data_IF_628003919991
#
_entry.id   IF_628003919991
#
_cell.length_a   1.000
_cell.length_b   1.000
_cell.length_c   1.000
_cell.angle_alpha   90.00
_cell.angle_beta   90.00
_cell.angle_gamma   90.00
#
_symmetry.space_group_name_H-M   'P 1'
#
loop_
_entity.id
_entity.type
_entity.pdbx_description
1 polymer ?
#
# COMPACT_ATOMS: atom_id res chain seq x y z
N UNK A 1 6.93 4.11 1.65
CA UNK A 1 5.94 3.05 1.22
C UNK A 1 5.04 3.42 2.33
N UNK A 2 4.08 3.91 2.39
CA UNK A 2 2.40 4.08 2.89
C UNK A 2 1.44 3.78 2.09
N UNK A 3 0.82 3.00 2.97
CA UNK A 3 -0.79 2.50 2.94
C UNK A 3 -1.87 3.02 3.64
N UNK A 4 -2.86 3.91 3.17
CA UNK A 4 -3.79 4.51 4.39
C UNK A 4 -5.10 4.11 3.45
N UNK A 5 -5.85 4.37 4.56
CA UNK A 5 -7.08 4.18 4.36
C UNK A 5 -7.53 5.76 3.83
N UNK A 6 -8.02 5.80 2.61
CA UNK A 6 -8.55 6.92 2.00
C UNK A 6 -9.56 7.96 2.90
N UNK A 7 -10.31 7.01 3.21
CA UNK A 7 -11.45 7.13 3.85
C UNK A 7 -11.51 8.14 5.65
N UNK A 8 -10.69 7.19 6.06
CA UNK A 8 -10.57 7.55 7.72
C UNK A 8 -9.56 8.21 7.99
N UNK A 9 -8.24 8.23 7.10
CA UNK A 9 -7.22 8.25 7.34
C UNK A 9 -6.16 7.53 8.13
N UNK A 10 -6.51 6.55 8.14
CA UNK A 10 -6.07 5.83 9.22
C UNK A 10 -4.72 4.99 8.24
N UNK A 11 -3.66 4.73 9.03
CA UNK A 11 -2.54 4.05 8.45
C UNK A 11 -3.09 2.27 8.78
N UNK A 12 -2.63 2.12 7.45
CA UNK A 12 -2.99 0.54 7.34
C UNK A 12 -1.72 -0.08 7.28
N UNK A 13 -0.49 0.57 7.00
CA UNK A 13 0.73 0.26 6.63
C UNK A 13 1.55 0.86 6.10
N UNK A 14 2.96 0.80 7.12
CA UNK A 14 4.11 1.97 6.75
C UNK A 14 5.31 0.93 7.22
N UNK A 15 5.97 1.64 5.73
CA UNK A 15 7.55 0.40 5.46
C UNK A 15 8.33 1.62 5.24
N UNK A 16 9.77 2.02 5.78
CA UNK A 16 10.80 2.69 5.02
C UNK A 16 12.15 1.62 4.37
N UNK A 17 11.67 2.30 3.61
CA UNK A 17 12.14 1.61 2.26
C UNK A 17 13.10 2.54 1.56
N UNK A 18 14.41 2.33 1.22
CA UNK A 18 15.27 3.10 0.39
C UNK A 18 14.99 2.99 -1.03
N UNK A 19 14.47 2.22 -1.60
CA UNK A 19 14.11 2.17 -3.12
C UNK A 19 12.54 1.73 -2.87
N UNK A 20 12.30 2.20 -3.39
CA UNK A 20 10.55 1.39 -3.44
C UNK A 20 10.92 0.86 -5.02
N UNK A 21 10.29 -0.54 -4.59
CA UNK A 21 10.09 -1.80 -5.52
C UNK A 21 8.57 -2.40 -6.11
N UNK A 22 8.06 -2.82 -7.02
CA UNK A 22 6.94 -3.40 -6.86
C UNK A 22 6.73 -4.71 -5.96
N UNK A 23 7.76 -5.52 -5.72
CA UNK A 23 8.01 -6.09 -4.65
C UNK A 23 7.14 -5.61 -3.24
N UNK A 24 8.11 -4.57 -2.55
CA UNK A 24 7.49 -4.32 -1.45
C UNK A 24 6.19 -3.68 -1.76
N UNK A 25 5.44 -3.14 -2.56
CA UNK A 25 4.19 -3.11 -2.61
C UNK A 25 2.83 -4.59 -2.77
N UNK A 26 3.52 -5.38 -3.41
CA UNK A 26 3.07 -6.39 -3.00
C UNK A 26 2.79 -7.33 -1.54
N UNK A 27 4.17 -6.95 -1.33
CA UNK A 27 4.26 -7.50 0.45
C UNK A 27 3.48 -6.66 1.02
N UNK A 28 3.33 -5.16 0.76
CA UNK A 28 2.49 -4.56 2.02
C UNK A 28 0.96 -4.75 1.35
N UNK A 29 0.47 -5.23 0.28
CA UNK A 29 -0.88 -5.54 0.17
C UNK A 29 -1.03 -6.76 0.65
N UNK A 30 -0.10 -7.26 0.33
CA UNK A 30 -0.30 -8.89 1.33
C UNK A 30 -0.72 -9.11 2.97
N UNK A 31 -0.09 -8.04 3.48
CA UNK A 31 0.38 -7.52 4.94
C UNK A 31 -1.40 -6.94 5.20
N UNK A 32 -1.49 -6.30 4.32
CA UNK A 32 -2.72 -5.67 4.78
C UNK A 32 -3.94 -6.56 4.28
N UNK A 33 -3.82 -7.58 3.41
CA UNK A 33 -5.09 -8.55 3.55
C UNK A 33 -5.31 -9.33 4.61
N UNK A 34 -3.93 -9.88 5.07
CA UNK A 34 -4.19 -10.66 5.99
C UNK A 34 -4.42 -10.15 7.50
N UNK A 35 -4.45 -9.40 7.39
CA UNK A 35 -4.83 -8.26 8.88
C UNK A 35 -6.22 -8.29 8.45
N UNK A 36 -7.10 -8.38 8.00
CA UNK A 36 -8.39 -8.59 7.41
C UNK A 36 -8.69 -7.36 6.81
N UNK A 37 -8.20 -6.82 6.14
CA UNK A 37 -8.50 -5.51 5.88
C UNK A 37 -8.99 -5.80 4.09
N UNK A 38 -9.96 -5.25 3.80
CA UNK A 38 -10.45 -5.48 1.75
C UNK A 38 -10.03 -4.45 1.15
N UNK A 39 -9.61 -4.50 0.47
CA UNK A 39 -8.62 -3.68 -0.52
C UNK A 39 -9.46 -3.66 -1.81
N UNK A 40 -10.47 -2.42 -2.09
CA UNK A 40 -11.10 -2.41 -3.14
C UNK A 40 -10.70 -1.89 -4.46
N UNK A 41 -9.31 -0.93 -4.07
CA UNK A 41 -8.56 -0.22 -5.22
C UNK A 41 -7.66 0.30 -4.41
N UNK A 42 -6.60 0.53 -4.89
CA UNK A 42 -5.39 1.60 -4.31
C UNK A 42 -5.32 2.36 -5.46
N UNK A 43 -4.82 3.77 -4.44
CA UNK A 43 -4.70 5.34 -5.38
C UNK A 43 -2.84 5.02 -5.31
N UNK A 44 -2.07 5.32 -6.67
CA UNK A 44 -0.64 5.96 -6.30
C UNK A 44 -0.44 6.72 -7.08
N UNK A 45 0.15 7.66 -6.25
CA UNK A 45 0.61 9.11 -6.34
C UNK A 45 1.76 8.74 -7.31
N UNK A 46 1.35 9.03 -8.99
CA UNK A 46 2.40 8.68 -9.86
C UNK A 46 1.88 8.47 -11.12
N UNK A 47 2.52 9.14 -12.51
CA UNK A 47 1.95 8.94 -13.82
C UNK A 47 2.25 7.50 -13.98
N UNK A 48 2.96 6.71 -13.90
CA UNK A 48 2.48 5.15 -14.14
C UNK A 48 2.75 4.43 -12.75
N UNK A 49 1.14 3.67 -12.24
CA UNK A 49 1.04 3.13 -11.36
C UNK A 49 1.50 1.67 -11.04
N UNK A 50 1.39 0.89 -10.25
CA UNK A 50 2.00 -0.55 -9.99
C UNK A 50 2.02 -0.90 -11.56
N UNK A 51 3.13 -1.08 -12.33
CA UNK A 51 3.12 -2.04 -13.38
C UNK A 51 3.57 -3.65 -13.29
#
# INVERSE_FOLDING_TARGET
MLFQDATSGKILYRKFVKNETNKEYLSGLEDIKDGGTKIVAVVCDGHTGLL
#
